data_IF_027084327512
#
_entry.id   IF_027084327512
#
_cell.length_a   1.000
_cell.length_b   1.000
_cell.length_c   1.000
_cell.angle_alpha   90.00
_cell.angle_beta   90.00
_cell.angle_gamma   90.00
#
_symmetry.space_group_name_H-M   'P 1'
#
loop_
_entity.id
_entity.type
_entity.pdbx_description
1 polymer ?
#
# COMPACT_ATOMS: atom_id res chain seq x y z
N UNK A 1 -13.28 -14.26 2.30
CA UNK A 1 -11.79 -13.37 2.29
C UNK A 1 -10.68 -13.44 2.82
N UNK A 2 -11.08 -13.17 4.55
CA UNK A 2 -9.92 -13.43 5.47
C UNK A 2 -9.34 -14.79 5.85
N UNK A 3 -10.22 -16.14 5.88
CA UNK A 3 -9.47 -16.96 6.12
C UNK A 3 -9.32 -17.62 5.18
N UNK A 4 -9.51 -17.45 3.46
CA UNK A 4 -8.34 -17.40 2.64
C UNK A 4 -6.94 -17.48 2.66
N UNK A 5 -6.99 -15.55 2.69
CA UNK A 5 -5.68 -15.46 3.12
C UNK A 5 -4.97 -15.68 4.07
N UNK A 6 -5.41 -16.25 5.16
CA UNK A 6 -4.61 -16.48 6.39
C UNK A 6 -3.74 -17.95 6.05
N UNK A 7 -5.06 -18.95 5.18
CA UNK A 7 -4.54 -19.69 4.53
C UNK A 7 -3.01 -20.07 3.78
N UNK A 8 -2.62 -19.20 3.25
CA UNK A 8 -2.13 -18.78 1.92
C UNK A 8 -0.39 -17.77 2.71
N UNK A 9 -0.81 -17.45 3.44
CA UNK A 9 0.34 -16.10 4.27
C UNK A 9 0.76 -16.67 5.56
N UNK A 10 2.54 -16.87 5.86
CA UNK A 10 2.45 -17.15 7.22
C UNK A 10 2.25 -16.00 8.21
N UNK A 11 2.47 -14.75 8.00
CA UNK A 11 1.89 -14.03 8.98
C UNK A 11 0.03 -13.19 8.62
N UNK A 12 -0.64 -12.94 8.79
CA UNK A 12 -1.41 -11.85 8.61
C UNK A 12 -2.07 -11.32 9.28
N UNK A 13 -2.09 -10.08 9.08
CA UNK A 13 -2.50 -9.14 10.04
C UNK A 13 -3.94 -8.43 9.59
N UNK A 14 -5.08 -8.73 10.28
CA UNK A 14 -6.51 -8.05 9.75
C UNK A 14 -6.24 -6.83 10.29
N UNK A 15 -6.95 -5.90 8.76
CA UNK A 15 -6.79 -4.62 9.76
C UNK A 15 -8.17 -4.04 9.37
N UNK A 16 -9.33 -4.53 8.00
CA UNK A 16 -10.74 -4.55 8.38
C UNK A 16 -11.47 -5.77 7.37
N UNK A 17 -12.82 -5.95 7.50
CA UNK A 17 -12.99 -7.21 7.05
C UNK A 17 -12.93 -7.65 5.25
N UNK A 18 -12.42 -6.18 4.87
CA UNK A 18 -11.67 -6.64 3.06
C UNK A 18 -10.55 -6.19 3.08
N UNK A 19 -9.97 -5.86 4.37
CA UNK A 19 -8.14 -5.66 4.36
C UNK A 19 -7.34 -6.27 5.26
N UNK A 20 -6.21 -6.58 4.88
CA UNK A 20 -4.92 -7.55 5.27
C UNK A 20 -3.97 -6.89 5.13
N UNK A 21 -3.27 -7.23 5.87
CA UNK A 21 -1.45 -7.14 5.88
C UNK A 21 -1.05 -8.33 5.84
N UNK A 22 -0.10 -8.77 4.93
CA UNK A 22 0.93 -10.23 4.94
C UNK A 22 2.15 -10.18 5.18
N UNK A 23 2.79 -10.38 5.75
CA UNK A 23 4.42 -10.77 6.06
C UNK A 23 5.17 -11.70 4.93
N UNK A 24 5.75 -10.93 3.93
CA UNK A 24 6.58 -12.15 2.51
C UNK A 24 7.93 -12.34 3.32
N UNK A 25 8.06 -12.03 4.50
CA UNK A 25 9.70 -12.69 4.71
C UNK A 25 9.77 -14.17 4.89
N UNK A 26 10.48 -14.53 4.16
CA UNK A 26 10.83 -15.77 3.92
C UNK A 26 10.04 -16.73 2.29
N UNK A 27 9.44 -15.57 1.74
CA UNK A 27 9.02 -16.12 0.69
C UNK A 27 9.93 -15.88 -0.63
N UNK A 28 9.61 -17.04 -1.34
CA UNK A 28 10.99 -17.15 -2.85
C UNK A 28 10.30 -15.58 -3.64
N UNK A 29 11.36 -15.16 -4.43
CA UNK A 29 11.42 -14.17 -5.32
C UNK A 29 10.50 -15.18 -6.84
N UNK A 30 10.25 -14.87 -7.50
CA UNK A 30 9.36 -12.66 -7.88
C UNK A 30 8.37 -12.77 -6.57
N UNK A 31 7.75 -12.27 -5.97
CA UNK A 31 6.74 -11.92 -4.99
C UNK A 31 5.66 -12.09 -5.55
N UNK A 32 5.57 -10.97 -7.07
CA UNK A 32 4.53 -11.13 -7.76
C UNK A 32 3.76 -12.07 -8.50
N UNK A 33 4.58 -13.28 -8.02
CA UNK A 33 4.16 -14.48 -8.89
C UNK A 33 3.13 -14.88 -7.66
N UNK A 34 3.18 -15.13 -6.51
CA UNK A 34 2.93 -15.49 -5.38
C UNK A 34 1.82 -14.71 -4.88
N UNK A 35 1.81 -13.31 -5.03
CA UNK A 35 1.01 -12.32 -5.05
C UNK A 35 -0.56 -12.58 -6.38
N UNK A 36 -0.31 -12.70 -7.05
CA UNK A 36 -0.91 -13.28 -8.14
C UNK A 36 -1.85 -14.70 -8.19
N UNK A 37 -0.67 -15.88 -7.10
CA UNK A 37 -1.61 -17.00 -7.00
C UNK A 37 -2.74 -16.44 -5.70
N UNK A 38 -1.97 -15.84 -4.30
CA UNK A 38 -3.11 -15.27 -3.81
C UNK A 38 -4.40 -14.90 -4.32
N UNK A 39 -4.42 -13.76 -5.11
CA UNK A 39 -5.16 -12.81 -5.58
C UNK A 39 -6.54 -14.03 -6.59
N UNK A 40 -5.66 -15.27 -7.48
CA UNK A 40 -6.48 -15.74 -8.08
C UNK A 40 -7.32 -17.00 -6.84
N UNK A 41 -6.76 -17.20 -6.31
CA UNK A 41 -7.13 -18.09 -4.74
C UNK A 41 -8.42 -17.78 -4.36
N UNK A 42 -8.38 -16.13 -4.10
CA UNK A 42 -9.11 -15.61 -3.31
C UNK A 42 -10.63 -15.24 -4.42
N UNK A 43 -10.24 -14.59 -5.37
CA UNK A 43 -10.73 -14.67 -6.90
C UNK A 43 -12.30 -15.93 -6.68
N UNK A 44 -11.56 -16.88 -7.04
CA UNK A 44 -12.18 -18.50 -7.31
C UNK A 44 -12.86 -18.71 -5.79
N UNK A 45 -12.21 -18.41 -4.93
CA UNK A 45 -13.23 -18.90 -3.41
C UNK A 45 -14.17 -18.35 -2.96
N UNK A 46 -14.40 -16.55 -3.30
CA UNK A 46 -14.92 -15.64 -2.71
C UNK A 46 -15.76 -15.11 -3.44
N UNK A 47 -15.48 -15.01 -4.84
CA UNK A 47 -15.79 -14.45 -6.45
C UNK A 47 -15.59 -13.06 -6.58
N UNK A 48 -15.13 -12.60 -5.05
CA UNK A 48 -14.36 -10.82 -4.60
C UNK A 48 -13.04 -10.46 -5.49
N UNK A 49 -12.89 -9.59 -6.17
CA UNK A 49 -11.75 -9.09 -7.46
C UNK A 49 -11.09 -8.35 -5.63
N UNK A 50 -9.26 -8.75 -6.15
CA UNK A 50 -8.79 -8.37 -5.12
C UNK A 50 -7.27 -7.76 -5.55
N UNK A 51 -7.14 -6.09 -5.11
CA UNK A 51 -6.13 -5.54 -5.53
C UNK A 51 -4.95 -5.58 -4.31
N UNK A 52 -4.01 -5.88 -4.96
CA UNK A 52 -2.76 -6.82 -3.74
C UNK A 52 -1.40 -5.84 -4.12
N UNK A 53 -0.84 -5.09 -3.53
CA UNK A 53 0.42 -4.18 -3.34
C UNK A 53 1.24 -4.99 -2.50
N UNK A 54 2.80 -4.84 -3.41
CA UNK A 54 3.89 -5.16 -2.31
C UNK A 54 4.88 -4.10 -2.21
N UNK A 55 5.33 -4.10 -0.96
CA UNK A 55 6.52 -2.97 -0.54
C UNK A 55 7.26 -3.19 0.63
N UNK A 56 8.56 -2.20 0.88
CA UNK A 56 9.18 -2.41 1.96
C UNK A 56 8.93 -1.87 3.51
N UNK A 57 7.36 -0.97 3.27
CA UNK A 57 6.61 -0.81 4.44
C UNK A 57 5.05 -1.35 4.29
N UNK A 58 4.38 -1.69 5.09
CA UNK A 58 2.95 -1.19 5.25
C UNK A 58 2.32 0.20 4.59
N UNK A 59 2.92 1.22 4.75
CA UNK A 59 2.77 2.30 4.02
C UNK A 59 3.14 2.58 2.51
N UNK A 60 4.29 1.66 2.06
CA UNK A 60 4.50 1.69 0.32
C UNK A 60 3.44 0.51 0.11
N UNK A 61 3.00 -0.80 1.07
CA UNK A 61 2.65 -1.61 0.48
C UNK A 61 1.36 -1.57 0.16
N UNK A 62 0.36 -0.18 1.10
CA UNK A 62 -0.80 0.32 0.64
C UNK A 62 -0.64 1.20 0.01
N UNK A 63 0.10 2.00 -0.60
CA UNK A 63 -0.03 2.60 -1.83
C UNK A 63 0.27 2.22 -2.83
N UNK A 64 0.94 0.60 -3.16
CA UNK A 64 1.15 0.15 -4.03
C UNK A 64 -0.28 -0.45 -4.18
N UNK A 65 -1.10 -0.64 -3.20
CA UNK A 65 -2.80 -1.40 -3.36
C UNK A 65 -3.33 -0.48 -3.85
N UNK A 66 -3.30 0.83 -3.73
CA UNK A 66 -3.99 2.28 -4.18
C UNK A 66 -3.74 2.01 -5.93
N UNK A 67 -2.14 1.54 -6.29
CA UNK A 67 -2.09 1.87 -7.25
C UNK A 67 -2.75 0.91 -8.33
N UNK A 68 -2.62 -0.39 -7.86
CA UNK A 68 -2.75 -1.59 -8.68
C UNK A 68 -4.26 -1.24 -9.09
N UNK A 69 -5.32 -0.76 -7.72
CA UNK A 69 -6.77 -0.40 -7.99
C UNK A 69 -7.26 0.58 -8.87
N UNK A 70 -6.12 1.51 -8.76
CA UNK A 70 -6.33 2.67 -10.16
C UNK A 70 -5.49 2.46 -11.56
N UNK A 71 -4.70 1.51 -11.83
CA UNK A 71 -4.06 1.24 -12.66
C UNK A 71 -4.28 -0.61 -13.27
N UNK A 72 -5.22 -0.69 -12.80
CA UNK A 72 -5.72 -2.47 -13.05
C UNK A 72 -5.96 -2.80 -13.90
N UNK A 73 -6.03 -2.28 -15.40
CA UNK A 73 -5.75 -2.77 -16.63
C UNK A 73 -4.59 -2.99 -17.07
N UNK A 74 -3.14 -2.49 -16.54
CA UNK A 74 -2.34 -2.34 -16.94
C UNK A 74 -1.60 -3.05 -16.01
N UNK A 75 -2.03 -3.58 -14.71
CA UNK A 75 -0.95 -4.42 -13.47
C UNK A 75 -1.79 -5.85 -13.36
N UNK A 76 -2.48 -5.97 -13.76
CA UNK A 76 -3.54 -7.25 -13.77
C UNK A 76 -4.34 -7.02 -11.81
N UNK A 77 -3.87 -5.86 -11.87
CA UNK A 77 -4.45 -5.82 -9.51
C UNK A 77 -3.47 -6.22 -8.82
N UNK A 78 -2.06 -6.03 -9.41
CA UNK A 78 -0.92 -6.48 -8.73
C UNK A 78 0.28 -5.39 -8.54
N UNK A 79 0.69 -4.89 -7.97
CA UNK A 79 1.86 -3.99 -8.01
C UNK A 79 2.81 -4.29 -6.98
N UNK A 80 4.43 -4.46 -7.37
CA UNK A 80 4.94 -4.33 -6.34
C UNK A 80 5.69 -2.84 -6.71
N UNK A 81 6.06 -2.19 -5.28
CA UNK A 81 6.82 -1.23 -5.28
C UNK A 81 8.04 -1.33 -4.20
N UNK A 82 8.92 -2.61 -4.63
CA UNK A 82 10.18 -2.20 -3.77
C UNK A 82 11.21 -1.86 -4.56
N UNK A 83 11.28 -1.35 -5.89
CA UNK A 83 11.88 -0.57 -6.62
C UNK A 83 12.14 0.73 -6.06
N UNK A 84 13.32 1.73 -6.22
CA UNK A 84 13.16 2.81 -6.06
C UNK A 84 12.63 3.44 -7.28
N UNK A 85 13.05 3.14 -8.06
CA UNK A 85 12.43 4.11 -9.11
C UNK A 85 10.59 4.44 -9.54
N UNK A 86 10.05 3.10 -9.10
CA UNK A 86 8.79 2.53 -9.01
C UNK A 86 8.19 3.51 -7.68
N UNK A 87 8.75 3.36 -7.17
CA UNK A 87 8.50 4.21 -5.34
C UNK A 87 8.53 5.80 -5.97
N UNK A 88 9.35 6.05 -6.63
CA UNK A 88 9.35 7.71 -6.61
C UNK A 88 8.69 8.05 -8.40
N UNK A 89 8.32 6.84 -9.08
CA UNK A 89 7.44 7.57 -10.44
C UNK A 89 6.10 7.21 -8.96
N UNK A 90 5.45 6.54 -8.40
CA UNK A 90 3.82 6.74 -7.92
C UNK A 90 3.71 7.28 -7.07
N UNK A 91 4.63 7.76 -6.17
CA UNK A 91 5.09 9.06 -5.33
C UNK A 91 4.62 10.48 -5.66
N UNK A 92 5.39 10.75 -6.80
CA UNK A 92 5.13 11.82 -7.63
C UNK A 92 3.95 12.03 -8.05
N UNK A 93 3.29 11.13 -7.91
CA UNK A 93 1.44 11.22 -9.02
C UNK A 93 0.49 10.59 -7.89
N UNK A 94 0.53 10.55 -6.55
CA UNK A 94 -0.32 10.28 -6.15
C UNK A 94 0.09 11.87 -4.23
N UNK A 95 -1.18 12.18 -4.99
CA UNK A 95 -1.37 13.07 -4.11
C UNK A 95 -1.41 12.83 -2.44
N UNK A 96 -1.05 13.97 -1.60
CA UNK A 96 -0.84 13.57 -0.62
C UNK A 96 -2.19 13.26 0.70
N UNK A 97 -3.42 13.42 0.09
CA UNK A 97 -4.91 12.99 0.47
C UNK A 97 -4.78 11.33 0.53
N UNK A 98 -4.27 10.99 -0.62
CA UNK A 98 -3.84 9.10 -0.85
C UNK A 98 -3.22 8.74 0.12
N UNK A 99 -2.56 9.12 0.64
CA UNK A 99 -0.98 8.57 1.82
C UNK A 99 -2.30 8.32 2.73
N UNK A 100 -1.90 7.39 3.17
CA UNK A 100 -2.50 6.37 4.35
C UNK A 100 -1.70 7.05 5.57
N UNK A 101 -2.90 7.06 6.46
CA UNK A 101 -2.30 8.31 8.03
C UNK A 101 -2.94 9.62 7.51
N UNK A 102 -2.74 10.45 5.97
CA UNK A 102 -3.07 11.73 5.82
C UNK A 102 -5.10 11.97 5.65
N UNK A 103 -5.30 12.18 7.21
CA UNK A 103 -6.26 12.89 6.98
C UNK A 103 -6.91 13.81 6.16
N UNK A 104 -7.68 14.75 5.93
CA UNK A 104 -8.77 15.83 5.65
C UNK A 104 -7.66 17.24 6.76
N UNK A 105 -8.06 17.38 7.63
CA UNK A 105 -7.06 18.16 8.03
C UNK A 105 -5.35 18.58 8.03
N UNK A 106 -4.95 17.73 7.96
CA UNK A 106 -3.58 17.46 7.49
C UNK A 106 -3.10 17.56 6.34
N UNK A 107 -4.40 16.81 5.27
CA UNK A 107 -3.87 17.51 3.61
C UNK A 107 -4.11 19.02 3.57
N UNK A 108 -5.30 19.96 4.16
CA UNK A 108 -5.38 20.89 4.00
C UNK A 108 -4.18 21.90 4.06
N UNK A 109 -3.30 21.65 5.35
CA UNK A 109 -2.41 22.33 6.10
C UNK A 109 -1.56 21.65 4.98
N UNK A 110 -0.97 20.50 4.63
CA UNK A 110 0.09 20.11 3.43
C UNK A 110 0.01 21.02 2.49
N UNK A 111 -1.30 20.74 1.76
CA UNK A 111 -1.43 21.89 0.51
C UNK A 111 -1.31 23.94 0.59
N UNK A 112 -1.45 24.07 1.86
CA UNK A 112 -1.26 25.63 2.37
C UNK A 112 0.73 25.38 2.49
N UNK A 113 1.38 24.62 2.69
CA UNK A 113 2.81 24.41 2.66
C UNK A 113 3.47 23.97 1.13
N UNK A 114 2.48 24.26 0.50
CA UNK A 114 2.65 23.81 -1.29
C UNK A 114 3.73 22.45 -1.37
N UNK A 115 2.99 21.52 -0.33
CA UNK A 115 2.90 19.89 -0.47
C UNK A 115 1.67 19.11 -0.71
N UNK A 116 1.67 19.43 -2.16
CA UNK A 116 0.54 18.15 -2.71
C UNK A 116 0.82 16.99 -3.08
N UNK A 117 1.68 16.42 -3.00
CA UNK A 117 2.09 14.80 -3.63
C UNK A 117 2.57 14.31 -2.38
N UNK A 118 2.95 12.66 -2.82
CA UNK A 118 3.64 12.14 -1.78
C UNK A 118 4.90 12.12 -1.66
N UNK A 119 5.22 12.31 -2.64
CA UNK A 119 6.67 11.94 -2.76
C UNK A 119 7.30 13.68 -2.03
N UNK A 120 6.34 15.06 -2.14
CA UNK A 120 6.68 16.31 -1.38
C UNK A 120 6.39 15.71 0.25
N UNK A 121 5.56 15.00 0.50
CA UNK A 121 5.76 14.84 1.41
C UNK A 121 6.71 14.00 2.61
N UNK A 122 7.14 12.87 1.56
CA UNK A 122 8.08 12.12 1.66
C UNK A 122 9.32 12.68 2.29
N UNK A 123 9.94 13.63 1.23
CA UNK A 123 10.80 14.53 0.83
C UNK A 123 10.88 15.78 2.23
N UNK A 124 10.30 16.08 3.26
CA UNK A 124 10.24 17.11 3.77
C UNK A 124 10.30 16.75 5.13
N UNK A 125 11.02 17.55 5.88
CA UNK A 125 12.28 17.36 7.12
C UNK A 125 11.01 17.49 8.51
N UNK A 126 10.84 16.42 8.97
CA UNK A 126 9.98 15.91 10.02
C UNK A 126 9.72 16.86 11.34
N UNK A 127 10.38 18.46 11.24
CA UNK A 127 10.91 18.96 12.49
C UNK A 127 9.68 20.58 12.75
N UNK A 128 8.80 20.10 11.71
CA UNK A 128 7.87 22.04 11.91
C UNK A 128 6.48 21.27 12.15
N UNK A 129 6.14 19.99 12.20
CA UNK A 129 4.57 19.73 13.13
C UNK A 129 4.82 19.05 14.11
N UNK A 130 4.33 19.88 15.43
CA UNK A 130 4.03 19.30 16.59
C UNK A 130 2.75 18.31 16.78
N UNK A 131 2.71 16.75 16.82
CA UNK A 131 1.59 16.01 17.39
C UNK A 131 2.09 14.84 17.09
N UNK A 132 2.56 13.70 18.33
CA UNK A 132 2.49 11.94 18.30
C UNK A 132 1.68 11.45 17.31
N UNK A 133 0.20 11.27 17.53
CA UNK A 133 -0.43 10.77 16.83
C UNK A 133 -1.10 10.27 15.40
N UNK A 134 -0.79 10.22 14.85
CA UNK A 134 -1.22 10.05 13.30
C UNK A 134 -0.56 10.63 12.13
N UNK A 135 0.78 10.48 12.83
CA UNK A 135 1.91 11.29 11.48
C UNK A 135 2.62 10.41 10.27
N UNK A 136 1.95 10.59 8.74
CA UNK A 136 2.76 9.73 7.98
C UNK A 136 4.18 9.67 8.49
N UNK A 137 4.93 8.51 8.08
CA UNK A 137 6.13 8.27 8.03
C UNK A 137 6.92 9.53 7.22
N UNK A 138 8.03 9.27 7.32
CA UNK A 138 9.12 10.21 6.28
C UNK A 138 9.37 9.24 5.94
N UNK A 139 10.31 9.51 4.46
CA UNK A 139 10.66 8.97 3.23
C UNK A 139 11.81 7.90 4.08
N UNK A 140 12.43 7.83 5.07
CA UNK A 140 13.80 7.07 5.96
C UNK A 140 13.13 5.90 6.48
N UNK A 141 11.39 6.73 6.95
CA UNK A 141 10.57 5.59 8.30
C UNK A 141 9.42 5.04 6.75
N UNK A 142 9.55 5.41 6.32
CA UNK A 142 8.91 4.47 4.92
C UNK A 142 9.80 3.35 3.97
N UNK A 143 11.09 3.47 4.35
CA UNK A 143 12.13 2.32 3.86
C UNK A 143 12.85 1.48 4.73
N UNK A 144 11.79 1.13 6.05
CA UNK A 144 11.74 0.19 7.25
C UNK A 144 12.09 -1.73 6.26
N UNK A 145 13.11 -2.65 6.83
CA UNK A 145 13.27 -3.59 6.27
C UNK A 145 12.09 -4.67 6.35
N UNK A 146 10.96 -4.43 6.38
CA UNK A 146 9.56 -5.51 6.45
C UNK A 146 9.60 -5.62 4.93
N UNK A 147 9.47 -6.85 4.25
CA UNK A 147 8.82 -7.03 3.19
C UNK A 147 7.12 -6.87 3.55
N UNK A 148 6.62 -6.10 3.15
CA UNK A 148 4.77 -5.90 3.35
C UNK A 148 3.63 -6.59 1.76
N UNK A 149 2.57 -7.59 2.66
CA UNK A 149 1.98 -7.48 1.16
C UNK A 149 0.67 -6.16 1.80
N UNK A 150 0.04 -5.43 1.03
CA UNK A 150 -1.24 -5.19 1.51
C UNK A 150 -2.33 -5.59 0.33
N UNK A 151 -3.67 -6.45 0.67
CA UNK A 151 -4.48 -6.86 -0.05
C UNK A 151 -5.77 -5.84 0.43
N UNK A 152 -6.91 -5.46 -0.63
CA UNK A 152 -8.14 -5.34 -0.33
C UNK A 152 -9.16 -5.76 -1.20
N UNK A 153 -10.38 -5.64 -1.30
CA UNK A 153 -11.63 -5.84 -1.58
C UNK A 153 -11.31 -4.50 -2.66
N UNK A 154 -11.57 -5.04 -4.44
CA UNK A 154 -12.13 -3.93 -5.24
C UNK A 154 -13.57 -3.87 -5.61
N UNK A 155 -14.35 -2.78 -5.18
CA UNK A 155 -15.60 -2.77 -5.54
C UNK A 155 -16.14 -3.08 -6.94
N UNK A 156 -16.72 -4.23 -7.35
CA UNK A 156 -17.30 -4.24 -8.70
C UNK A 156 -17.70 -3.09 -9.40
N UNK A 157 -18.14 -2.15 -8.86
CA UNK A 157 -19.04 -0.97 -9.36
C UNK A 157 -17.82 0.26 -9.93
N UNK A 158 -16.74 0.11 -9.98
CA UNK A 158 -15.66 0.93 -9.79
C UNK A 158 -14.26 0.87 -10.94
#
# INVERSE_FOLDING_TARGET
>A
MQRTIESLAPRVEVYSIDESFADLTGIAEPLGDFAREIQARVRSWTGMPVGIGIGHTKTLAKAAQHASKLYKERTGGVVDLRADHAVEWLLKRMPTQEVWGVGRRISVRLEADGVTTAWQLANTDPIARTKPDGMPPSYKSMVSNQKMLSMAGVNPHC
#
